data_IF_899999760288
#
_entry.id   IF_899999760288
#
_cell.length_a   1.000
_cell.length_b   1.000
_cell.length_c   1.000
_cell.angle_alpha   90.00
_cell.angle_beta   90.00
_cell.angle_gamma   90.00
#
_symmetry.space_group_name_H-M   'P 1'
#
loop_
_entity.id
_entity.type
_entity.pdbx_description
1 polymer ?
#
# COMPACT_ATOMS: atom_id res chain seq x y z
N UNK A 1 17.60 -30.62 -33.40
CA UNK A 1 17.00 -31.44 -32.02
C UNK A 1 17.06 -30.20 -30.93
N UNK A 2 15.90 -29.44 -30.79
CA UNK A 2 15.92 -28.57 -29.85
C UNK A 2 14.87 -28.88 -28.79
N UNK A 3 15.80 -28.16 -27.65
CA UNK A 3 15.31 -28.27 -26.45
C UNK A 3 13.99 -27.23 -26.19
N UNK A 4 12.62 -27.95 -25.74
CA UNK A 4 11.90 -26.94 -24.70
C UNK A 4 11.37 -27.42 -23.29
N UNK A 5 11.89 -26.40 -22.76
CA UNK A 5 11.28 -26.49 -20.78
C UNK A 5 9.73 -26.05 -21.01
N UNK A 6 8.71 -26.67 -20.51
CA UNK A 6 7.32 -26.14 -20.14
C UNK A 6 7.48 -25.28 -18.71
N UNK A 7 6.92 -23.87 -18.81
CA UNK A 7 6.78 -22.98 -17.54
C UNK A 7 5.42 -23.77 -17.07
N UNK A 8 4.91 -23.66 -15.55
CA UNK A 8 3.35 -23.24 -15.28
C UNK A 8 3.05 -21.62 -15.08
N UNK A 9 2.43 -21.25 -15.92
CA UNK A 9 1.68 -20.06 -15.79
C UNK A 9 0.76 -20.32 -14.25
N UNK A 10 0.84 -19.53 -13.28
CA UNK A 10 -0.24 -19.33 -12.25
C UNK A 10 -1.09 -18.40 -12.91
N UNK A 11 -2.36 -18.77 -13.58
CA UNK A 11 -3.53 -18.38 -14.45
C UNK A 11 -5.06 -17.98 -12.61
N UNK A 12 -5.18 -17.22 -11.87
CA UNK A 12 -6.44 -17.22 -10.85
C UNK A 12 -7.51 -16.77 -11.64
N UNK A 13 -7.95 -17.42 -11.95
CA UNK A 13 -9.18 -17.08 -13.39
C UNK A 13 -10.76 -16.70 -11.67
N UNK A 14 -10.95 -15.30 -11.69
CA UNK A 14 -12.17 -14.95 -11.52
C UNK A 14 -13.29 -15.28 -12.80
N UNK A 15 -14.64 -16.08 -12.91
CA UNK A 15 -15.19 -15.82 -13.97
C UNK A 15 -16.59 -14.67 -13.50
N UNK A 16 -16.36 -13.85 -14.52
CA UNK A 16 -17.40 -13.00 -14.77
C UNK A 16 -18.27 -13.16 -15.78
N UNK A 17 -19.61 -13.75 -15.77
CA UNK A 17 -20.45 -13.76 -17.12
C UNK A 17 -21.17 -12.16 -17.63
N UNK A 18 -20.87 -12.08 -19.04
CA UNK A 18 -21.47 -10.60 -19.85
C UNK A 18 -22.25 -11.11 -20.30
N UNK A 19 -23.87 -10.58 -19.84
CA UNK A 19 -24.94 -10.26 -20.65
C UNK A 19 -24.63 -9.31 -21.66
N UNK A 20 -24.69 -10.11 -23.45
CA UNK A 20 -24.84 -9.58 -24.55
C UNK A 20 -25.86 -8.35 -24.60
N UNK A 21 -25.63 -7.38 -25.08
CA UNK A 21 -26.75 -6.50 -25.60
C UNK A 21 -25.89 -6.23 -27.63
N UNK A 22 -26.25 -6.52 -28.53
CA UNK A 22 -25.66 -6.01 -30.21
C UNK A 22 -26.86 -5.22 -29.89
N UNK A 23 -26.20 -3.76 -30.17
CA UNK A 23 -26.75 -2.85 -31.90
C UNK A 23 -25.93 -2.50 -32.60
N UNK A 24 -26.17 -2.69 -34.11
CA UNK A 24 -25.58 -2.24 -35.44
C UNK A 24 -25.75 -1.48 -35.70
N UNK A 25 -25.43 -0.11 -36.36
CA UNK A 25 -25.21 0.37 -37.18
C UNK A 25 -23.82 1.06 -38.19
N UNK A 26 -24.24 0.72 -39.17
CA UNK A 26 -23.41 1.54 -40.40
C UNK A 26 -24.01 3.02 -41.17
N UNK A 27 -23.58 3.89 -40.64
CA UNK A 27 -23.39 4.22 -42.55
C UNK A 27 -22.82 5.69 -42.78
N UNK A 28 -22.08 5.83 -44.06
CA UNK A 28 -21.88 7.21 -44.64
C UNK A 28 -20.98 8.20 -44.03
N UNK A 29 -20.09 8.28 -45.14
CA UNK A 29 -19.42 9.40 -45.70
C UNK A 29 -19.93 10.82 -46.12
N UNK A 30 -18.73 11.32 -46.34
CA UNK A 30 -18.96 13.17 -46.71
C UNK A 30 -17.76 14.24 -46.73
N UNK A 31 -17.07 14.06 -47.71
CA UNK A 31 -16.06 15.18 -48.14
C UNK A 31 -17.03 16.59 -48.37
N UNK A 32 -15.97 17.63 -47.92
CA UNK A 32 -15.84 18.79 -48.94
C UNK A 32 -15.09 20.01 -47.87
N UNK A 33 -14.52 19.83 -49.21
CA UNK A 33 -13.16 21.75 -49.05
C UNK A 33 -14.18 22.16 -48.68
N UNK A 34 -13.96 23.81 -48.14
CA UNK A 34 -13.97 24.97 -48.90
C UNK A 34 -12.93 26.03 -47.73
N UNK A 35 -11.88 27.24 -48.26
CA UNK A 35 -11.74 27.87 -48.16
C UNK A 35 -11.81 29.09 -47.52
N UNK A 36 -11.20 29.79 -46.70
CA UNK A 36 -11.05 31.17 -46.76
C UNK A 36 -11.23 32.30 -45.88
N UNK A 37 -10.34 33.13 -45.11
CA UNK A 37 -10.88 34.34 -44.79
C UNK A 37 -11.26 34.88 -43.48
N UNK A 38 -10.45 35.47 -42.42
CA UNK A 38 -9.83 36.79 -42.77
C UNK A 38 -9.13 37.25 -41.27
N UNK A 39 -8.13 38.57 -41.33
CA UNK A 39 -7.40 38.97 -40.43
C UNK A 39 -8.39 39.60 -39.11
N UNK A 40 -8.00 39.26 -37.95
CA UNK A 40 -8.57 40.50 -37.14
C UNK A 40 -7.53 40.79 -36.25
N UNK A 41 -6.41 41.74 -35.92
CA UNK A 41 -5.49 41.79 -35.52
C UNK A 41 -6.35 42.24 -33.98
N UNK A 42 -5.95 41.65 -32.49
CA UNK A 42 -6.15 42.58 -31.59
C UNK A 42 -5.06 42.28 -30.45
N UNK A 43 -4.45 43.41 -30.29
CA UNK A 43 -2.96 43.70 -29.10
C UNK A 43 -3.52 43.03 -27.98
N UNK A 44 -3.22 41.84 -27.81
CA UNK A 44 -2.95 41.41 -26.10
C UNK A 44 -2.84 42.30 -25.10
N UNK A 45 -3.14 43.23 -24.46
CA UNK A 45 -2.47 44.18 -23.44
C UNK A 45 -1.99 43.07 -22.43
N UNK A 46 -0.33 42.52 -22.32
CA UNK A 46 -0.10 41.98 -21.31
C UNK A 46 -0.28 43.22 -20.29
N UNK A 47 -1.04 42.54 -19.46
CA UNK A 47 -1.07 43.48 -18.29
C UNK A 47 0.28 42.35 -17.10
N UNK A 48 1.36 42.67 -16.83
CA UNK A 48 1.84 42.14 -16.45
C UNK A 48 2.01 42.54 -14.99
N UNK A 49 0.90 41.84 -14.28
CA UNK A 49 0.88 41.70 -13.25
C UNK A 49 1.78 40.94 -12.54
N UNK A 50 3.20 41.38 -12.28
CA UNK A 50 3.92 40.51 -11.80
C UNK A 50 4.41 40.50 -10.77
N UNK A 51 3.41 40.06 -9.84
CA UNK A 51 3.17 39.08 -8.22
C UNK A 51 3.19 37.47 -8.36
N UNK A 52 3.62 37.37 -7.72
CA UNK A 52 3.44 35.86 -7.23
C UNK A 52 2.19 35.14 -7.51
N UNK A 53 1.99 34.04 -8.56
CA UNK A 53 0.34 33.60 -8.50
C UNK A 53 -0.48 33.32 -7.58
N UNK A 54 -1.31 33.70 -7.33
CA UNK A 54 -2.04 33.81 -6.23
C UNK A 54 -2.28 32.15 -5.57
N UNK A 55 -2.01 32.01 -4.52
CA UNK A 55 -2.29 30.70 -3.76
C UNK A 55 -3.53 30.66 -2.90
N UNK A 56 -4.15 29.28 -3.65
CA UNK A 56 -6.11 28.74 -2.92
C UNK A 56 -5.65 27.25 -2.07
N UNK A 57 -6.61 26.72 -1.91
CA UNK A 57 -7.08 25.40 -1.18
C UNK A 57 -7.82 25.32 -2.68
N UNK A 58 -7.67 23.65 -2.99
CA UNK A 58 -8.61 23.38 -3.61
C UNK A 58 -10.22 23.60 -3.70
N UNK A 59 -10.38 23.29 -4.78
CA UNK A 59 -12.05 24.00 -4.88
C UNK A 59 -12.60 22.51 -5.41
N UNK A 60 -14.03 22.39 -4.63
CA UNK A 60 -14.56 20.79 -5.67
C UNK A 60 -14.05 19.73 -5.43
N UNK A 61 -13.11 19.61 -4.16
CA UNK A 61 -12.65 18.41 -4.04
C UNK A 61 -12.29 18.23 -2.26
N UNK A 62 -12.70 17.43 -1.42
CA UNK A 62 -11.80 16.92 -0.35
C UNK A 62 -11.32 15.43 -0.13
N UNK A 63 -10.45 15.71 1.05
CA UNK A 63 -9.87 14.44 1.80
C UNK A 63 -11.19 13.09 2.24
N UNK A 64 -11.01 12.49 1.79
CA UNK A 64 -12.22 11.49 2.08
C UNK A 64 -11.63 10.24 2.93
N UNK A 65 -10.66 9.76 2.73
CA UNK A 65 -9.33 8.45 3.45
C UNK A 65 -8.49 9.01 3.38
N UNK A 66 -8.07 9.00 4.42
CA UNK A 66 -5.92 8.73 4.51
C UNK A 66 -5.29 7.91 5.39
N UNK A 67 -4.70 7.22 5.08
CA UNK A 67 -4.34 5.84 5.93
C UNK A 67 -2.94 5.71 5.44
N UNK A 68 -2.37 5.01 6.26
CA UNK A 68 -0.74 4.28 6.57
C UNK A 68 -0.59 2.66 6.12
N UNK A 69 0.21 2.79 5.18
CA UNK A 69 0.56 1.13 5.21
C UNK A 69 1.60 0.36 5.46
N UNK A 70 1.25 -0.13 6.43
CA UNK A 70 3.00 -0.90 6.88
C UNK A 70 2.98 -2.53 7.00
N UNK A 71 2.09 -3.14 5.42
CA UNK A 71 1.71 -4.41 5.12
C UNK A 71 0.13 -4.53 5.30
N UNK A 72 -0.54 -3.59 5.87
CA UNK A 72 -1.85 -3.16 6.02
C UNK A 72 -2.48 -1.78 5.88
N UNK A 73 -3.71 -1.83 5.32
CA UNK A 73 -3.85 -0.55 5.30
C UNK A 73 -4.40 0.27 6.82
N UNK A 74 -4.22 1.01 7.42
CA UNK A 74 -4.45 1.48 8.43
C UNK A 74 -4.84 3.27 8.67
N UNK A 75 -6.37 3.15 8.47
CA UNK A 75 -7.24 4.38 8.19
C UNK A 75 -7.00 5.79 9.40
N UNK A 76 -6.48 6.84 9.06
CA UNK A 76 -6.25 8.00 9.96
C UNK A 76 -7.58 8.64 9.41
N UNK A 77 -8.14 9.11 8.32
CA UNK A 77 -9.06 9.17 8.02
C UNK A 77 -10.42 8.43 7.59
N UNK A 78 -12.14 8.26 7.64
CA UNK A 78 -12.96 8.09 6.87
C UNK A 78 -14.00 8.80 6.77
N UNK A 79 -14.50 8.81 5.34
CA UNK A 79 -15.69 10.02 5.27
C UNK A 79 -15.26 11.46 6.00
N UNK A 80 -13.98 12.04 5.71
CA UNK A 80 -13.28 12.85 6.37
C UNK A 80 -13.55 13.00 7.46
N UNK A 81 -14.25 12.19 8.77
CA UNK A 81 -13.67 12.02 9.95
C UNK A 81 -12.50 11.24 10.61
N UNK A 82 -11.97 11.84 11.72
CA UNK A 82 -10.97 11.50 12.32
C UNK A 82 -11.01 10.30 13.04
N UNK A 83 -10.20 8.58 12.45
CA UNK A 83 -10.20 7.59 12.61
C UNK A 83 -9.15 7.62 14.33
N UNK A 84 -9.86 7.53 15.04
CA UNK A 84 -9.45 7.43 16.91
C UNK A 84 -8.30 6.14 17.02
N UNK A 85 -7.48 5.83 17.55
CA UNK A 85 -6.30 4.52 17.80
C UNK A 85 -6.98 3.64 17.84
N UNK A 86 -8.01 3.45 18.72
CA UNK A 86 -8.72 2.13 19.26
C UNK A 86 -9.61 2.08 18.32
N UNK A 87 -10.07 2.78 17.28
CA UNK A 87 -11.30 2.68 15.91
C UNK A 87 -10.28 1.71 14.84
N UNK A 88 -9.20 1.70 14.73
CA UNK A 88 -8.08 1.15 14.15
C UNK A 88 -8.19 -0.43 13.69
N UNK A 89 -8.12 -0.45 12.29
CA UNK A 89 -7.53 -2.20 12.34
C UNK A 89 -6.51 -2.91 12.79
N UNK A 90 -5.64 -1.84 13.14
CA UNK A 90 -4.17 -2.20 13.28
C UNK A 90 -3.34 -1.04 13.73
N UNK A 91 -2.21 -1.26 14.96
CA UNK A 91 -1.59 -0.16 15.47
C UNK A 91 -0.71 -0.02 14.45
N UNK A 92 -0.12 1.49 14.35
CA UNK A 92 0.81 1.75 13.59
C UNK A 92 2.10 1.67 14.29
N UNK A 93 2.91 1.13 13.67
CA UNK A 93 4.34 0.33 14.42
C UNK A 93 5.46 1.57 14.11
N UNK A 94 6.24 1.60 15.23
CA UNK A 94 7.41 2.65 15.13
C UNK A 94 8.26 2.02 13.75
N UNK A 95 9.64 2.98 13.88
CA UNK A 95 10.81 2.47 12.95
C UNK A 95 10.80 1.74 11.73
N UNK A 96 9.39 1.87 11.30
CA UNK A 96 9.17 1.32 9.59
C UNK A 96 9.11 1.77 8.83
N UNK A 97 9.60 2.03 7.35
CA UNK A 97 9.56 2.57 6.22
C UNK A 97 7.40 2.34 6.12
N UNK A 98 7.19 3.63 5.65
CA UNK A 98 5.89 3.68 5.69
C UNK A 98 5.28 4.52 4.46
N UNK A 99 4.39 4.37 3.96
CA UNK A 99 3.77 4.94 2.91
C UNK A 99 2.03 5.37 3.26
N UNK A 100 1.87 6.98 3.31
CA UNK A 100 1.17 7.45 3.50
C UNK A 100 0.09 7.53 2.10
N UNK A 101 -1.08 7.36 2.03
CA UNK A 101 -2.35 7.40 0.65
C UNK A 101 -3.09 8.58 1.49
N UNK A 102 -3.33 9.32 0.60
CA UNK A 102 -4.63 10.17 0.83
C UNK A 102 -5.66 9.76 -0.91
N UNK A 103 -6.70 9.85 -0.30
CA UNK A 103 -7.72 9.71 -1.63
C UNK A 103 -8.60 10.66 -1.57
N UNK A 104 -9.71 11.22 -2.37
CA UNK A 104 -10.18 12.35 -2.34
C UNK A 104 -11.68 12.23 -3.01
N UNK A 105 -12.70 12.82 -2.86
CA UNK A 105 -14.12 13.14 -3.63
C UNK A 105 -13.82 14.31 -4.38
N UNK A 106 -14.48 14.48 -5.49
CA UNK A 106 -15.23 15.43 -5.89
C UNK A 106 -16.14 16.11 -6.20
N UNK A 107 -16.74 16.98 -6.42
CA UNK A 107 -17.92 17.61 -6.19
C UNK A 107 -18.40 16.88 -8.08
N UNK A 108 -19.57 17.15 -7.98
CA UNK A 108 -20.36 17.26 -9.09
C UNK A 108 -19.85 17.79 -10.14
N UNK A 109 -19.59 18.73 -10.04
CA UNK A 109 -18.67 20.41 -10.52
C UNK A 109 -17.34 20.08 -11.04
N UNK A 110 -16.68 18.52 -10.63
CA UNK A 110 -15.19 19.41 -10.54
C UNK A 110 -14.91 18.85 -12.10
N UNK A 111 -14.20 20.03 -12.61
CA UNK A 111 -12.94 20.09 -13.83
C UNK A 111 -12.11 19.35 -13.26
N UNK A 112 -11.48 18.61 -14.32
CA UNK A 112 -10.77 17.53 -14.27
C UNK A 112 -9.26 18.59 -14.37
N UNK A 113 -8.46 18.93 -13.64
CA UNK A 113 -7.50 19.65 -13.17
C UNK A 113 -6.13 18.96 -12.41
N UNK A 114 -5.08 19.54 -12.51
CA UNK A 114 -3.77 19.43 -11.58
C UNK A 114 -3.98 20.00 -10.37
N UNK A 115 -4.15 18.90 -9.25
CA UNK A 115 -4.03 19.61 -7.94
C UNK A 115 -2.32 19.03 -7.11
N UNK A 116 -2.28 20.17 -6.15
CA UNK A 116 -1.08 19.87 -5.03
C UNK A 116 -1.47 19.21 -3.94
N UNK A 117 -0.79 18.47 -3.20
CA UNK A 117 -1.51 17.88 -2.06
C UNK A 117 0.29 18.31 -1.34
N UNK A 118 -0.14 18.79 -0.27
CA UNK A 118 1.17 19.13 0.67
C UNK A 118 0.96 18.33 2.11
N UNK A 119 1.56 17.59 2.67
CA UNK A 119 2.20 16.75 3.80
C UNK A 119 3.30 17.14 4.55
N UNK A 120 2.26 17.37 5.36
CA UNK A 120 3.26 18.24 7.00
C UNK A 120 3.63 17.15 7.81
N UNK A 121 5.18 17.09 8.13
CA UNK A 121 5.12 16.02 9.17
C UNK A 121 6.03 16.44 10.10
N UNK A 122 5.16 16.47 10.92
CA UNK A 122 5.60 17.53 12.48
C UNK A 122 7.03 15.66 13.72
N UNK A 123 7.78 16.05 13.68
CA UNK A 123 8.54 15.78 14.67
C UNK A 123 8.76 15.50 16.16
N UNK A 124 8.99 14.70 17.26
CA UNK A 124 8.97 15.05 18.42
C UNK A 124 9.68 16.05 18.55
N UNK A 125 9.98 17.02 19.08
CA UNK A 125 10.94 18.36 19.11
C UNK A 125 10.88 19.43 17.99
N UNK A 126 9.34 19.63 17.51
CA UNK A 126 8.67 20.70 16.73
C UNK A 126 9.36 20.62 15.00
N UNK A 127 10.27 19.58 14.56
CA UNK A 127 11.08 19.90 13.34
C UNK A 127 10.18 19.27 12.07
N UNK A 128 9.43 20.10 11.51
CA UNK A 128 8.27 19.84 10.22
C UNK A 128 9.16 19.79 9.32
N UNK A 129 8.44 18.48 8.62
CA UNK A 129 9.20 18.56 6.85
C UNK A 129 8.03 18.56 5.89
N UNK A 130 8.21 19.29 4.88
CA UNK A 130 6.92 19.26 3.99
C UNK A 130 7.21 18.01 2.85
N UNK A 131 6.31 17.04 2.51
CA UNK A 131 6.31 16.72 1.13
C UNK A 131 5.14 17.19 0.13
N UNK A 132 5.44 17.42 -1.18
CA UNK A 132 4.65 17.53 -2.24
C UNK A 132 4.74 16.68 -3.24
N UNK A 133 3.36 16.62 -3.85
CA UNK A 133 3.39 15.98 -4.98
C UNK A 133 2.21 16.22 -5.39
N UNK A 134 2.10 16.39 -7.10
CA UNK A 134 0.85 17.33 -7.70
C UNK A 134 0.85 15.81 -8.66
N UNK A 135 -1.03 15.81 -8.24
CA UNK A 135 -1.40 14.96 -9.46
C UNK A 135 -2.74 15.26 -10.41
N UNK A 136 -2.98 15.24 -11.81
CA UNK A 136 -3.88 15.41 -12.36
C UNK A 136 -5.20 14.24 -11.77
N UNK A 137 -6.29 15.30 -11.47
CA UNK A 137 -7.06 14.28 -11.23
C UNK A 137 -8.57 14.41 -12.18
N UNK A 138 -8.54 13.24 -12.85
CA UNK A 138 -9.43 13.14 -14.09
C UNK A 138 -10.79 11.91 -13.90
N UNK A 139 -10.24 11.17 -12.56
CA UNK A 139 -10.85 10.23 -12.19
C UNK A 139 -11.14 10.00 -10.79
N UNK A 140 -12.18 9.65 -9.44
CA UNK A 140 -12.38 9.39 -8.73
C UNK A 140 -10.81 8.90 -7.84
N UNK A 141 -11.12 8.55 -7.00
CA UNK A 141 -10.23 8.10 -5.97
C UNK A 141 -10.10 6.16 -6.50
N UNK A 142 -8.93 5.73 -6.29
CA UNK A 142 -9.40 4.32 -6.26
C UNK A 142 -7.67 3.59 -5.64
N UNK A 143 -8.53 2.85 -4.54
CA UNK A 143 -7.35 2.34 -3.75
C UNK A 143 -6.60 1.05 -4.85
N UNK A 144 -6.88 0.40 -5.66
CA UNK A 144 -6.11 -0.63 -6.43
C UNK A 144 -5.53 -0.08 -7.69
N UNK A 145 -5.11 1.97 -7.46
CA UNK A 145 -4.22 2.38 -8.05
C UNK A 145 -3.28 3.24 -7.78
N UNK A 146 -2.33 3.23 -7.54
CA UNK A 146 -1.51 4.31 -7.26
C UNK A 146 -1.69 5.56 -7.42
N UNK A 147 -1.70 5.98 -9.39
CA UNK A 147 -2.13 6.83 -9.50
C UNK A 147 -3.71 7.13 -9.03
N UNK A 148 -4.23 7.41 -8.87
CA UNK A 148 -5.84 7.63 -8.36
C UNK A 148 -5.54 7.64 -6.58
N UNK A 149 -4.29 8.18 -6.23
CA UNK A 149 -4.00 8.19 -4.91
C UNK A 149 -2.78 9.26 -4.77
N UNK A 150 -2.72 10.63 -3.70
CA UNK A 150 -1.43 10.78 -3.10
C UNK A 150 -0.82 9.92 -2.60
N UNK A 151 0.31 10.18 -2.60
CA UNK A 151 1.03 9.10 -1.91
C UNK A 151 2.32 9.67 -1.49
N UNK A 152 2.64 8.87 -0.57
CA UNK A 152 3.82 9.73 0.62
C UNK A 152 4.62 8.88 1.54
N UNK A 153 6.37 8.79 1.04
CA UNK A 153 6.99 8.10 1.63
C UNK A 153 7.58 8.93 2.58
N UNK A 154 7.10 7.74 3.72
CA UNK A 154 8.24 8.25 5.23
C UNK A 154 9.15 7.27 5.85
N UNK A 155 10.03 8.20 5.72
CA UNK A 155 11.19 7.73 5.91
C UNK A 155 12.40 8.52 6.71
N UNK A 156 13.13 8.60 7.87
CA UNK A 156 12.96 7.72 8.40
C UNK A 156 12.36 7.80 9.59
N UNK A 157 11.62 6.80 10.19
CA UNK A 157 11.01 7.19 11.46
C UNK A 157 9.65 7.54 11.96
N UNK A 158 8.72 6.96 11.78
CA UNK A 158 7.37 6.77 11.95
C UNK A 158 8.04 6.98 13.79
N UNK A 159 7.83 7.96 14.64
CA UNK A 159 8.21 8.20 15.92
C UNK A 159 7.15 7.95 17.11
N UNK A 160 7.04 7.91 17.74
CA UNK A 160 6.24 8.30 19.05
C UNK A 160 5.35 9.40 18.93
N UNK A 161 4.30 10.12 18.90
CA UNK A 161 3.96 11.55 19.07
C UNK A 161 4.58 12.10 17.57
N UNK A 162 4.31 11.99 16.74
CA UNK A 162 4.37 12.35 15.40
C UNK A 162 3.11 13.17 14.77
N UNK A 163 3.19 13.89 14.58
CA UNK A 163 1.72 14.80 13.58
C UNK A 163 1.97 14.88 12.23
N UNK A 164 0.78 15.20 12.15
CA UNK A 164 0.52 15.09 10.61
C UNK A 164 -0.92 16.14 10.29
N UNK A 165 -0.46 16.80 9.13
CA UNK A 165 -1.47 17.37 8.34
C UNK A 165 -1.42 17.11 6.72
N UNK A 166 -1.98 17.26 6.10
CA UNK A 166 -2.45 17.09 4.80
C UNK A 166 -3.64 18.46 4.24
N UNK A 167 -2.62 19.22 2.92
CA UNK A 167 -3.59 20.39 2.24
C UNK A 167 -4.03 20.16 0.64
N UNK A 168 -4.94 20.24 -0.11
CA UNK A 168 -4.64 20.52 -1.14
C UNK A 168 -5.26 21.64 -1.93
N UNK A 169 -4.03 21.54 -2.75
CA UNK A 169 -4.16 23.39 -3.37
C UNK A 169 -4.20 23.54 -4.81
N UNK A 170 -4.98 24.34 -5.13
CA UNK A 170 -4.75 24.67 -6.73
C UNK A 170 -3.42 24.93 -7.18
N UNK A 171 -3.19 24.40 -8.31
CA UNK A 171 -1.83 24.44 -9.23
C UNK A 171 -2.41 26.08 -10.66
N UNK A 172 -3.29 25.81 -10.74
CA UNK A 172 -3.70 26.88 -12.01
C UNK A 172 -4.42 27.84 -11.25
N UNK A 173 -3.63 28.99 -12.08
CA UNK A 173 -3.87 30.03 -11.74
C UNK A 173 -5.25 30.40 -12.33
N UNK A 174 -6.11 29.64 -13.42
CA UNK A 174 -8.28 30.50 -13.29
C UNK A 174 -8.43 29.76 -11.93
N UNK A 175 -8.20 28.49 -11.26
CA UNK A 175 -8.83 28.14 -10.34
C UNK A 175 -8.30 28.72 -8.67
N UNK A 176 -6.95 29.12 -8.52
CA UNK A 176 -6.58 30.17 -7.62
C UNK A 176 -6.46 31.40 -7.37
N UNK A 177 -7.27 32.54 -8.57
CA UNK A 177 -7.85 33.47 -8.59
C UNK A 177 -8.89 33.39 -7.76
N UNK A 178 -10.04 32.41 -7.91
CA UNK A 178 -11.11 32.20 -7.45
C UNK A 178 -11.33 32.58 -5.43
N UNK A 179 -12.86 32.73 -5.36
CA UNK A 179 -12.42 33.15 -3.75
C UNK A 179 -12.73 31.54 -3.23
N UNK A 180 -11.66 31.51 -2.22
CA UNK A 180 -11.62 30.25 -1.39
C UNK A 180 -12.66 29.65 -0.73
N UNK A 181 -12.31 28.51 -1.23
CA UNK A 181 -13.67 27.44 -0.73
C UNK A 181 -14.30 27.48 0.71
N UNK A 182 -15.48 27.58 1.22
CA UNK A 182 -16.51 27.87 2.46
C UNK A 182 -15.63 26.57 3.26
N UNK A 183 -15.09 25.62 2.78
CA UNK A 183 -14.49 24.49 3.61
C UNK A 183 -13.05 24.38 2.63
N UNK A 184 -12.31 24.42 3.74
CA UNK A 184 -10.84 23.65 2.62
C UNK A 184 -10.37 22.41 2.28
N UNK A 185 -9.96 21.69 1.54
CA UNK A 185 -9.73 20.41 1.78
C UNK A 185 -8.23 20.34 2.47
N UNK A 186 -8.36 20.55 3.62
CA UNK A 186 -7.21 20.03 4.38
C UNK A 186 -7.89 19.30 5.38
N UNK A 187 -6.98 18.27 6.16
CA UNK A 187 -6.79 17.45 7.31
C UNK A 187 -5.52 17.82 8.37
N UNK A 188 -5.77 17.32 9.36
CA UNK A 188 -7.26 17.46 10.18
C UNK A 188 -8.21 18.85 9.46
N UNK A 189 -9.21 18.22 9.73
CA UNK A 189 -10.32 20.12 8.82
C UNK A 189 -10.22 20.88 9.58
N UNK A 190 -9.35 21.46 10.94
CA UNK A 190 -9.48 22.81 11.84
C UNK A 190 -8.22 23.05 11.45
N UNK A 191 -7.29 22.55 10.43
CA UNK A 191 -5.77 22.86 9.82
C UNK A 191 -5.13 22.53 11.25
N UNK A 192 -5.55 21.76 11.95
CA UNK A 192 -4.18 21.41 13.46
C UNK A 192 -3.00 20.28 12.59
N UNK A 193 -1.94 19.89 13.21
CA UNK A 193 -1.01 18.70 12.92
C UNK A 193 -1.99 17.28 14.04
N UNK A 194 -2.56 16.73 13.80
CA UNK A 194 -3.07 15.36 14.22
C UNK A 194 -1.90 14.35 14.85
N UNK A 195 -1.96 13.47 15.94
CA UNK A 195 -1.24 12.85 16.42
C UNK A 195 -1.50 11.67 15.34
N UNK A 196 -0.36 11.13 14.64
CA UNK A 196 -0.75 10.03 14.41
C UNK A 196 -0.83 8.37 15.12
N UNK A 197 -0.26 8.43 16.57
CA UNK A 197 -0.15 7.38 17.35
C UNK A 197 -0.12 6.49 17.30
N UNK A 198 1.71 6.27 16.66
CA UNK A 198 2.61 5.50 16.41
C UNK A 198 2.96 4.84 18.14
N UNK A 199 2.79 3.36 18.23
CA UNK A 199 3.36 2.80 19.10
C UNK A 199 4.72 2.84 19.45
N UNK A 200 5.05 3.08 20.75
CA UNK A 200 6.20 3.22 21.40
C UNK A 200 6.76 1.66 21.30
N UNK A 201 6.09 0.56 21.83
CA UNK A 201 6.22 -0.97 22.23
C UNK A 201 6.75 -1.52 20.57
N UNK A 202 8.20 -1.86 21.22
CA UNK A 202 8.55 -3.20 20.26
C UNK A 202 8.21 -4.23 19.76
N UNK A 203 7.42 -4.10 18.51
CA UNK A 203 6.38 -5.50 18.03
C UNK A 203 7.89 -6.20 16.96
N UNK A 204 8.41 -7.31 18.01
CA UNK A 204 9.72 -8.36 17.36
C UNK A 204 8.53 -9.69 16.90
N UNK A 205 8.76 -9.96 16.01
CA UNK A 205 8.45 -11.26 15.98
C UNK A 205 9.80 -12.28 15.66
N UNK A 206 9.75 -13.22 16.41
CA UNK A 206 10.77 -14.43 16.16
C UNK A 206 10.37 -16.06 15.90
N UNK A 207 11.15 -16.28 14.90
CA UNK A 207 10.40 -17.31 13.96
C UNK A 207 12.03 -18.66 14.58
N UNK A 208 11.36 -19.74 14.82
CA UNK A 208 12.17 -20.42 14.92
C UNK A 208 12.00 -21.68 13.64
N UNK A 209 12.73 -21.75 12.52
CA UNK A 209 12.61 -22.79 11.22
C UNK A 209 13.17 -24.62 12.48
N UNK A 210 12.10 -25.07 12.03
CA UNK A 210 12.32 -26.90 12.62
C UNK A 210 12.76 -27.25 11.37
N UNK A 211 13.74 -27.86 11.22
CA UNK A 211 14.39 -28.80 9.91
C UNK A 211 13.40 -30.16 10.13
N UNK A 212 12.39 -30.98 9.26
CA UNK A 212 12.55 -32.08 9.63
C UNK A 212 13.21 -32.86 8.71
N UNK A 213 13.63 -34.03 9.39
CA UNK A 213 14.48 -35.22 8.32
C UNK A 213 13.13 -36.13 7.74
N UNK A 214 13.27 -36.31 6.40
CA UNK A 214 12.31 -37.27 6.17
C UNK A 214 13.15 -38.61 5.50
N UNK A 215 12.38 -39.99 6.44
CA UNK A 215 12.75 -41.17 6.61
C UNK A 215 12.21 -42.17 6.51
N UNK A 216 10.80 -42.28 5.32
CA UNK A 216 9.81 -42.91 5.29
C UNK A 216 10.29 -43.86 3.82
N UNK A 217 9.69 -45.22 3.97
CA UNK A 217 9.71 -45.96 3.14
C UNK A 217 9.63 -45.45 1.99
N UNK A 218 10.65 -45.30 0.32
CA UNK A 218 10.76 -44.41 -0.67
C UNK A 218 10.97 -43.28 -0.67
N UNK A 219 11.14 -42.63 0.16
CA UNK A 219 11.63 -40.91 0.13
C UNK A 219 12.46 -40.42 1.72
N UNK A 220 13.80 -40.28 1.24
CA UNK A 220 14.77 -39.68 2.15
C UNK A 220 15.36 -38.47 2.04
N UNK A 221 14.80 -37.51 2.66
CA UNK A 221 15.40 -35.78 2.46
C UNK A 221 15.26 -35.50 3.48
N UNK A 222 16.37 -34.02 3.02
CA UNK A 222 16.82 -33.18 4.34
C UNK A 222 17.06 -31.58 3.33
N UNK A 223 15.95 -30.44 3.45
CA UNK A 223 16.19 -29.71 3.40
C UNK A 223 17.24 -28.32 3.90
N UNK A 224 18.14 -28.28 3.11
CA UNK A 224 18.67 -26.99 3.23
C UNK A 224 18.01 -25.26 3.49
N UNK A 225 18.14 -25.05 4.90
CA UNK A 225 17.40 -24.00 4.77
C UNK A 225 17.92 -22.41 4.18
N UNK A 226 18.86 -22.54 3.98
CA UNK A 226 19.74 -21.66 4.02
C UNK A 226 19.18 -20.66 2.39
N UNK A 227 19.05 -21.47 1.42
CA UNK A 227 18.59 -20.83 0.27
C UNK A 227 17.09 -19.84 0.46
N UNK A 228 16.48 -20.17 1.50
CA UNK A 228 15.01 -19.64 1.79
C UNK A 228 14.95 -19.06 2.92
N UNK A 229 15.77 -18.87 3.79
CA UNK A 229 15.85 -18.07 5.31
C UNK A 229 15.59 -16.69 4.84
N UNK A 230 16.46 -16.19 3.97
CA UNK A 230 16.12 -14.55 3.65
C UNK A 230 14.72 -14.27 3.45
N UNK A 231 14.55 -15.09 2.27
CA UNK A 231 13.01 -14.62 1.50
C UNK A 231 11.69 -15.23 2.58
N UNK A 232 11.99 -15.93 3.15
CA UNK A 232 10.81 -16.03 4.48
C UNK A 232 11.12 -15.22 5.27
N UNK A 233 12.42 -14.46 5.95
CA UNK A 233 12.28 -13.30 6.70
C UNK A 233 11.47 -12.11 5.98
N UNK A 234 12.27 -11.68 4.78
CA UNK A 234 11.35 -10.61 3.71
C UNK A 234 9.63 -10.90 3.89
N UNK A 235 9.30 -12.02 3.08
CA UNK A 235 8.26 -12.24 3.30
C UNK A 235 7.07 -12.22 4.30
N UNK A 236 7.84 -12.59 5.64
CA UNK A 236 7.07 -12.58 7.20
C UNK A 236 7.45 -10.82 7.54
N UNK A 237 8.24 -10.36 7.23
CA UNK A 237 8.61 -8.82 7.41
C UNK A 237 7.62 -7.71 7.22
N UNK A 238 7.05 -8.50 5.48
CA UNK A 238 6.11 -7.65 4.48
C UNK A 238 4.89 -7.71 4.54
N UNK A 239 5.05 -8.86 5.70
CA UNK A 239 3.04 -8.97 5.32
C UNK A 239 2.52 -9.38 7.17
N UNK A 240 3.57 -8.77 8.10
CA UNK A 240 3.43 -8.26 9.49
C UNK A 240 3.38 -7.10 9.62
N UNK A 241 2.86 -6.24 10.82
CA UNK A 241 3.02 -5.19 10.88
C UNK A 241 4.51 -5.38 12.29
N UNK A 242 5.14 -5.51 11.68
CA UNK A 242 6.30 -5.69 13.06
C UNK A 242 8.02 -4.95 12.60
N UNK A 243 8.61 -4.41 13.68
CA UNK A 243 9.85 -3.68 13.32
C UNK A 243 10.86 -4.72 12.86
N UNK A 244 10.39 -5.75 13.12
CA UNK A 244 11.74 -6.72 13.36
C UNK A 244 11.62 -8.28 13.31
N UNK A 245 11.68 -8.94 12.35
CA UNK A 245 12.03 -10.77 12.22
C UNK A 245 12.70 -10.95 12.40
N UNK A 246 13.03 -11.96 13.45
CA UNK A 246 14.23 -13.00 13.47
C UNK A 246 14.14 -14.12 13.06
N UNK A 247 14.99 -14.93 12.31
CA UNK A 247 15.01 -15.71 12.16
C UNK A 247 15.85 -16.46 12.62
N UNK A 248 15.67 -17.86 13.32
CA UNK A 248 16.73 -18.81 13.58
C UNK A 248 16.50 -20.23 13.08
N UNK A 249 18.00 -21.01 12.53
CA UNK A 249 17.43 -22.38 12.67
C UNK A 249 17.17 -23.22 13.98
N UNK A 250 16.63 -24.45 14.33
CA UNK A 250 16.66 -25.17 15.20
C UNK A 250 17.84 -25.93 15.19
N UNK A 251 18.59 -26.30 16.37
CA UNK A 251 19.74 -27.03 15.81
C UNK A 251 19.40 -28.07 15.72
N UNK A 252 18.43 -29.12 16.80
CA UNK A 252 17.92 -30.35 16.46
C UNK A 252 16.72 -30.64 15.48
N UNK A 253 17.03 -30.94 14.18
CA UNK A 253 16.04 -31.39 13.50
C UNK A 253 14.92 -32.79 13.84
N UNK A 254 13.71 -32.81 13.59
CA UNK A 254 12.81 -33.54 13.86
C UNK A 254 12.74 -34.82 12.90
N UNK A 255 12.78 -36.13 12.99
CA UNK A 255 13.15 -37.10 12.13
C UNK A 255 11.50 -37.34 12.12
N UNK A 256 10.74 -37.22 10.79
CA UNK A 256 9.79 -37.76 10.43
C UNK A 256 10.18 -39.46 9.51
N UNK A 257 9.95 -40.93 10.59
CA UNK A 257 9.64 -41.94 10.18
C UNK A 257 8.73 -42.80 9.23
N UNK A 258 7.12 -42.04 9.16
CA UNK A 258 6.37 -42.35 8.35
C UNK A 258 6.06 -41.01 7.69
N UNK A 259 5.46 -41.32 6.31
CA UNK A 259 4.64 -40.21 5.56
C UNK A 259 3.51 -40.11 6.30
N UNK A 260 3.14 -38.67 6.51
CA UNK A 260 2.23 -37.63 6.90
C UNK A 260 0.86 -37.71 5.95
N UNK A 261 -0.41 -37.94 6.50
CA UNK A 261 -1.11 -37.82 5.57
C UNK A 261 -1.91 -36.32 5.42
N UNK A 262 -1.52 -35.80 6.29
CA UNK A 262 -0.87 -34.04 5.97
C UNK A 262 -0.11 -33.50 6.50
N UNK A 263 -0.13 -32.53 6.09
CA UNK A 263 0.48 -31.37 7.21
C UNK A 263 -0.19 -30.84 8.70
N UNK A 264 -1.10 -31.21 9.24
CA UNK A 264 -1.24 -31.36 10.60
C UNK A 264 -0.96 -32.38 11.42
N UNK A 265 -0.38 -33.29 10.75
CA UNK A 265 0.09 -34.42 11.41
C UNK A 265 1.61 -34.13 12.07
N UNK A 266 1.97 -32.91 11.57
CA UNK A 266 3.37 -32.69 12.06
C UNK A 266 3.09 -31.28 12.89
N UNK A 267 2.05 -30.83 13.33
CA UNK A 267 2.08 -30.15 14.14
C UNK A 267 2.17 -30.66 15.86
N UNK A 268 1.98 -31.59 16.27
CA UNK A 268 2.17 -32.25 17.46
C UNK A 268 3.04 -32.53 17.52
N UNK A 269 4.64 -32.91 16.87
CA UNK A 269 6.09 -32.75 16.43
C UNK A 269 7.09 -31.56 16.61
N UNK A 270 6.46 -30.56 15.88
CA UNK A 270 6.57 -29.18 16.16
C UNK A 270 6.37 -28.76 17.42
N UNK A 271 4.77 -28.88 18.13
CA UNK A 271 4.52 -28.48 19.73
C UNK A 271 5.92 -29.62 20.48
N UNK A 272 5.79 -30.78 20.15
CA UNK A 272 7.10 -31.30 21.63
C UNK A 272 8.22 -30.74 21.26
N UNK A 273 8.70 -30.18 19.60
CA UNK A 273 10.26 -29.62 20.04
C UNK A 273 10.26 -28.25 20.26
N UNK A 274 8.98 -27.51 20.58
CA UNK A 274 9.13 -26.51 20.89
C UNK A 274 8.75 -26.03 22.39
N UNK A 275 8.05 -27.37 23.34
CA UNK A 275 8.38 -27.73 24.33
C UNK A 275 9.71 -27.90 25.18
N UNK A 276 10.15 -28.73 24.28
CA UNK A 276 11.54 -29.41 24.38
C UNK A 276 12.71 -28.55 24.58
N UNK A 277 12.46 -27.27 23.69
CA UNK A 277 13.39 -25.83 23.60
C UNK A 277 13.03 -25.05 24.68
N UNK A 278 11.93 -25.50 25.48
CA UNK A 278 11.71 -24.35 26.38
C UNK A 278 11.40 -22.79 26.16
N UNK A 279 10.89 -23.13 24.98
CA UNK A 279 10.39 -21.59 23.63
C UNK A 279 9.87 -20.81 24.77
N UNK A 280 10.34 -19.35 24.37
CA UNK A 280 9.39 -17.80 24.87
C UNK A 280 7.80 -18.17 24.10
N UNK A 281 7.10 -17.33 25.05
CA UNK A 281 6.01 -17.09 24.51
C UNK A 281 5.58 -16.59 23.36
N UNK A 282 6.31 -15.57 22.71
CA UNK A 282 6.76 -15.04 21.62
C UNK A 282 7.81 -15.79 20.59
N UNK A 283 7.69 -17.39 20.56
CA UNK A 283 8.99 -17.67 19.69
C UNK A 283 7.79 -18.52 18.90
N UNK A 284 7.77 -18.36 17.74
CA UNK A 284 6.92 -19.28 16.70
C UNK A 284 7.35 -20.49 15.87
N UNK A 285 6.99 -21.15 15.83
CA UNK A 285 7.77 -22.38 15.07
C UNK A 285 7.26 -22.98 13.97
N UNK A 286 7.83 -23.26 12.67
CA UNK A 286 7.46 -23.31 11.30
C UNK A 286 8.33 -24.60 11.02
N UNK A 287 7.79 -25.92 10.66
CA UNK A 287 8.82 -26.73 9.86
C UNK A 287 8.85 -26.95 8.67
N UNK A 288 10.17 -27.24 7.94
CA UNK A 288 10.64 -26.71 7.15
C UNK A 288 11.01 -28.82 6.66
N UNK A 289 9.78 -29.29 5.61
CA UNK A 289 10.25 -30.72 4.91
C UNK A 289 10.01 -30.23 3.52
N UNK A 290 11.02 -31.81 2.85
CA UNK A 290 10.77 -32.12 1.03
C UNK A 290 10.46 -33.45 1.53
N UNK A 291 8.92 -33.59 0.74
CA UNK A 291 7.99 -34.51 0.85
C UNK A 291 8.67 -35.31 -0.53
N UNK A 292 9.72 -35.22 -1.11
CA UNK A 292 10.46 -36.22 -2.41
C UNK A 292 9.18 -35.55 -3.50
N UNK A 293 8.79 -34.76 -3.25
CA UNK A 293 7.69 -34.70 -4.48
C UNK A 293 6.27 -35.27 -4.75
N UNK A 294 5.79 -36.03 -3.86
CA UNK A 294 4.73 -36.67 -3.59
C UNK A 294 3.17 -35.46 -3.53
N UNK A 295 3.10 -34.52 -4.58
CA UNK A 295 2.12 -33.29 -4.50
C UNK A 295 2.31 -32.15 -3.98
N UNK A 296 1.79 -31.25 -4.42
CA UNK A 296 1.45 -29.87 -3.50
C UNK A 296 0.84 -30.62 -1.96
N UNK A 297 1.22 -30.10 -1.49
CA UNK A 297 0.26 -29.99 -0.09
C UNK A 297 0.29 -28.10 0.30
N UNK A 298 -0.61 -28.20 -0.76
CA UNK A 298 -1.04 -26.40 -0.89
C UNK A 298 0.18 -25.03 -0.52
#
# INVERSE_FOLDING_TARGET
MNARLPSPLFILALSLVPALAACKGDDTGGSDDVASTDESDSAATESDSGGPPPESPAHGITLDLVEINQGVAIPLIVDGAWVTGEERNAPIVGSRPTLLRAYWQTDADFEAREIEARLFVELPGGEVFEQRQTRLIDKAAFPGDLTRSFTFGLEPEMVPNLRVSLELWEVDAAYAAMEPPAVAPVFPADGSRALVGVQEQALAMKIVIVPVEVAWPGCSATVDPAPMMQRFEDMMYMKNPTQQVTLTLREQAIVADSEPSSLWELMPLIQAAREADAAAANEYYFALMDACGTGDIG
#
